data_IF_304670419890
#
_entry.id   IF_304670419890
#
_cell.length_a   1.000
_cell.length_b   1.000
_cell.length_c   1.000
_cell.angle_alpha   90.00
_cell.angle_beta   90.00
_cell.angle_gamma   90.00
#
_symmetry.space_group_name_H-M   'P 1'
#
loop_
_entity.id
_entity.type
_entity.pdbx_description
1 polymer ?
#
# COMPACT_ATOMS: atom_id res chain seq x y z
N UNK A 1 -12.89 -6.79 -4.30
CA UNK A 1 -12.85 -6.89 -2.92
C UNK A 1 -11.36 -8.37 -2.62
N UNK A 2 -10.58 -8.36 -2.21
CA UNK A 2 -9.53 -8.99 -1.74
C UNK A 2 -10.58 -10.85 -1.25
N UNK A 3 -10.17 -11.94 -1.81
CA UNK A 3 -10.88 -12.82 -1.55
C UNK A 3 -10.76 -12.94 0.00
N UNK A 4 -9.62 -13.04 0.94
CA UNK A 4 -8.96 -13.02 1.68
C UNK A 4 -9.93 -12.40 2.91
N UNK A 5 -9.11 -11.04 2.88
CA UNK A 5 -9.87 -10.00 3.48
C UNK A 5 -11.39 -10.16 3.66
N UNK A 6 -12.14 -10.34 2.12
CA UNK A 6 -13.62 -10.18 2.31
C UNK A 6 -13.99 -12.05 3.65
N UNK A 7 -13.27 -12.86 3.46
CA UNK A 7 -13.25 -14.34 3.76
C UNK A 7 -13.57 -13.66 5.74
N UNK A 8 -12.19 -13.28 5.89
CA UNK A 8 -11.80 -12.78 7.25
C UNK A 8 -12.92 -12.03 7.98
N UNK A 9 -13.40 -11.29 6.68
CA UNK A 9 -14.36 -9.91 7.69
C UNK A 9 -15.89 -10.87 7.45
N UNK A 10 -16.42 -11.95 6.99
CA UNK A 10 -17.39 -12.19 7.02
C UNK A 10 -17.65 -13.86 8.11
N UNK A 11 -16.24 -14.11 8.43
CA UNK A 11 -16.21 -14.89 9.76
C UNK A 11 -16.12 -13.93 11.34
N UNK A 12 -15.80 -12.70 11.27
CA UNK A 12 -15.42 -12.03 12.03
C UNK A 12 -16.88 -11.41 12.31
N UNK A 13 -18.09 -11.34 11.33
CA UNK A 13 -19.09 -10.89 11.26
C UNK A 13 -20.17 -11.94 12.09
N UNK A 14 -19.89 -13.34 11.56
CA UNK A 14 -20.30 -14.31 12.45
C UNK A 14 -20.51 -14.33 13.59
N UNK A 15 -18.91 -14.79 13.94
CA UNK A 15 -18.31 -14.50 14.99
C UNK A 15 -19.17 -13.64 16.04
N UNK A 16 -19.48 -12.10 16.33
CA UNK A 16 -20.07 -11.18 16.48
C UNK A 16 -21.23 -11.50 16.98
N UNK A 17 -22.04 -12.36 16.09
CA UNK A 17 -23.43 -12.88 16.06
C UNK A 17 -23.50 -13.57 17.26
N UNK A 18 -22.95 -14.00 18.38
CA UNK A 18 -23.33 -14.66 19.06
C UNK A 18 -22.12 -14.40 20.87
N UNK A 19 -22.97 -14.51 21.89
CA UNK A 19 -22.20 -14.09 23.47
C UNK A 19 -21.15 -14.94 23.25
N UNK A 20 -21.08 -16.27 23.31
CA UNK A 20 -19.80 -16.90 23.52
C UNK A 20 -18.92 -16.81 22.77
N UNK A 21 -18.91 -16.67 21.52
CA UNK A 21 -17.73 -15.82 20.21
C UNK A 21 -17.57 -14.71 20.72
N UNK A 22 -18.46 -13.86 21.38
CA UNK A 22 -18.05 -11.97 20.80
C UNK A 22 -16.44 -12.06 21.24
N UNK A 23 -15.64 -12.58 22.61
CA UNK A 23 -14.25 -12.21 22.49
C UNK A 23 -13.89 -12.59 21.54
N UNK A 24 -14.10 -13.45 20.90
CA UNK A 24 -13.17 -14.45 20.16
C UNK A 24 -13.62 -13.05 18.46
N UNK A 25 -14.34 -12.99 18.15
CA UNK A 25 -14.70 -11.44 17.45
C UNK A 25 -13.95 -10.52 17.43
N UNK A 26 -14.04 -9.75 18.65
CA UNK A 26 -13.23 -8.87 19.02
C UNK A 26 -11.38 -8.82 18.71
N UNK A 27 -11.20 -10.09 19.47
CA UNK A 27 -9.65 -10.35 18.98
C UNK A 27 -9.63 -10.80 17.68
N UNK A 28 -10.42 -11.69 17.08
CA UNK A 28 -9.82 -11.54 15.59
C UNK A 28 -10.04 -9.76 14.90
N UNK A 29 -11.03 -9.44 15.18
CA UNK A 29 -10.87 -7.93 14.53
C UNK A 29 -10.23 -7.29 14.71
N UNK A 30 -9.35 -6.98 15.87
CA UNK A 30 -8.12 -6.34 15.70
C UNK A 30 -7.00 -6.59 15.22
N UNK A 31 -6.73 -8.15 15.13
CA UNK A 31 -5.74 -8.98 14.73
C UNK A 31 -5.61 -8.27 13.19
N UNK A 32 -7.15 -8.34 12.40
CA UNK A 32 -7.45 -8.44 11.25
C UNK A 32 -7.06 -6.49 10.78
N UNK A 33 -7.07 -5.63 11.72
CA UNK A 33 -7.06 -4.20 11.90
C UNK A 33 -5.61 -4.00 12.13
N UNK A 34 -5.07 -5.02 12.75
CA UNK A 34 -3.48 -4.88 12.95
C UNK A 34 -3.10 -5.03 10.99
N UNK A 35 -3.13 -6.03 10.39
CA UNK A 35 -3.23 -6.87 9.19
C UNK A 35 -3.34 -5.24 8.16
N UNK A 36 -4.54 -4.48 8.00
CA UNK A 36 -4.70 -3.89 7.22
C UNK A 36 -4.56 -3.02 7.12
N UNK A 37 -3.99 -2.09 8.52
CA UNK A 37 -3.26 -0.90 9.00
C UNK A 37 -1.67 -0.92 8.47
N UNK A 38 -0.96 -2.29 8.81
CA UNK A 38 0.10 -2.46 7.72
C UNK A 38 0.63 -2.29 6.23
N UNK A 39 -0.85 -2.26 5.37
CA UNK A 39 -0.63 -1.85 4.52
C UNK A 39 -0.63 -0.28 4.26
N UNK A 40 -1.23 0.41 5.47
CA UNK A 40 -0.76 1.42 5.22
C UNK A 40 0.30 1.74 5.22
N UNK A 41 0.38 1.50 6.35
CA UNK A 41 2.17 1.83 7.02
C UNK A 41 3.11 1.24 5.79
N UNK A 42 2.70 0.72 5.02
CA UNK A 42 3.90 0.11 3.87
C UNK A 42 3.91 1.11 2.94
N UNK A 43 2.81 1.60 2.71
CA UNK A 43 1.96 2.97 1.57
C UNK A 43 3.32 4.35 2.27
N UNK A 44 3.32 4.22 3.26
CA UNK A 44 3.32 5.75 3.80
C UNK A 44 5.15 5.92 3.95
N UNK A 45 5.62 4.54 4.79
CA UNK A 45 7.15 4.76 4.52
C UNK A 45 7.58 4.08 3.03
N UNK A 46 7.18 3.65 2.26
CA UNK A 46 7.58 3.23 0.95
C UNK A 46 7.32 4.24 -0.02
N UNK A 47 6.47 5.27 0.09
CA UNK A 47 6.35 6.30 -1.43
C UNK A 47 6.76 7.87 -0.45
N UNK A 48 6.97 8.58 -2.11
CA UNK A 48 7.50 10.02 -1.55
C UNK A 48 6.46 10.62 -1.09
N UNK A 49 6.21 11.79 -0.74
CA UNK A 49 5.08 12.98 0.19
C UNK A 49 4.32 12.88 -1.42
N UNK A 50 4.67 13.20 -2.80
CA UNK A 50 4.48 13.77 -3.95
C UNK A 50 3.31 12.72 -4.66
N UNK A 51 3.32 11.31 -4.18
CA UNK A 51 2.79 10.17 -4.38
C UNK A 51 1.08 10.39 -3.71
N UNK A 52 1.49 10.89 -2.64
CA UNK A 52 -0.03 11.26 -1.60
C UNK A 52 -1.02 11.79 -2.03
N UNK A 53 -0.66 12.92 -3.26
CA UNK A 53 -1.73 13.77 -3.15
C UNK A 53 -2.21 13.69 -5.08
N UNK A 54 -1.40 12.70 -5.69
CA UNK A 54 -1.72 12.51 -7.04
C UNK A 54 -2.72 11.53 -7.18
N UNK A 55 -3.49 12.07 -8.07
CA UNK A 55 -5.01 11.02 -8.32
C UNK A 55 -4.59 10.85 -10.08
N UNK A 56 -4.16 9.10 -10.04
CA UNK A 56 -3.99 8.77 -11.72
C UNK A 56 -5.41 8.25 -12.04
N UNK A 57 -6.03 8.33 -11.38
CA UNK A 57 -7.52 7.77 -11.73
C UNK A 57 -8.44 9.00 -11.98
N UNK A 58 -8.30 10.53 -12.05
CA UNK A 58 -8.92 11.71 -11.93
C UNK A 58 -10.32 11.50 -13.06
N UNK A 59 -11.25 11.72 -12.68
CA UNK A 59 -12.76 11.45 -13.42
C UNK A 59 -13.44 10.24 -13.59
N UNK A 60 -12.49 8.75 -12.73
CA UNK A 60 -13.07 7.61 -12.31
C UNK A 60 -14.18 7.47 -11.38
N UNK A 61 -15.35 6.60 -11.79
CA UNK A 61 -15.78 6.27 -10.43
C UNK A 61 -15.39 5.25 -9.60
N UNK A 62 -15.85 5.46 -7.96
CA UNK A 62 -15.32 4.98 -7.19
C UNK A 62 -14.25 5.01 -6.30
N UNK A 63 -13.76 4.52 -4.99
CA UNK A 63 -13.05 4.93 -4.19
C UNK A 63 -11.37 4.90 -4.84
N UNK A 64 -11.16 4.55 -5.76
CA UNK A 64 -9.66 4.64 -6.24
C UNK A 64 -9.88 5.95 -7.20
N UNK A 65 -10.87 6.93 -7.32
CA UNK A 65 -10.80 8.25 -7.53
C UNK A 65 -10.21 9.30 -7.00
N UNK A 66 -9.50 8.60 -5.85
CA UNK A 66 -9.26 9.69 -5.36
C UNK A 66 -7.49 9.43 -4.91
N UNK A 67 -7.16 10.56 -3.44
CA UNK A 67 -5.83 10.08 -3.13
C UNK A 67 -4.98 9.25 -2.05
N UNK A 68 -3.98 8.90 -1.92
CA UNK A 68 -3.62 8.43 -1.04
C UNK A 68 -3.75 8.68 0.16
N UNK A 69 -3.04 10.20 0.83
CA UNK A 69 -3.57 11.08 1.60
C UNK A 69 -5.29 11.54 2.30
N UNK A 70 -5.98 11.41 1.29
CA UNK A 70 -7.26 10.98 1.64
C UNK A 70 -8.08 10.36 1.72
N UNK A 71 -7.84 9.34 1.43
CA UNK A 71 -7.91 8.05 1.48
C UNK A 71 -7.60 7.42 3.06
N UNK A 72 -6.38 7.60 3.23
CA UNK A 72 -6.14 7.92 5.03
C UNK A 72 -6.88 8.57 6.02
N UNK A 73 -7.01 9.58 5.25
CA UNK A 73 -7.73 10.96 5.93
C UNK A 73 -9.06 10.64 6.25
N UNK A 74 -10.04 10.42 5.51
CA UNK A 74 -11.56 9.77 5.35
C UNK A 74 -11.62 8.63 5.99
N UNK A 75 -10.82 7.30 6.15
CA UNK A 75 -10.98 6.28 6.69
C UNK A 75 -11.07 6.90 8.33
N UNK A 76 -10.01 7.32 8.58
CA UNK A 76 -9.20 7.88 10.16
C UNK A 76 -10.27 8.91 10.61
N UNK A 77 -11.01 9.56 10.10
CA UNK A 77 -11.65 10.90 10.69
C UNK A 77 -13.44 10.08 10.66
N UNK A 78 -13.63 9.33 9.90
CA UNK A 78 -14.92 8.15 9.98
C UNK A 78 -14.62 7.65 10.89
N UNK A 79 -13.62 7.35 11.12
CA UNK A 79 -13.45 6.23 12.13
C UNK A 79 -13.59 6.89 13.80
N UNK A 80 -12.77 7.83 14.04
CA UNK A 80 -12.65 8.82 15.10
C UNK A 80 -13.78 9.18 15.48
N UNK A 81 -14.58 10.20 14.74
CA UNK A 81 -15.51 10.93 14.95
C UNK A 81 -17.26 9.41 15.82
N UNK A 82 -16.89 8.09 14.43
CA UNK A 82 -17.99 7.14 15.49
C UNK A 82 -17.25 6.31 16.44
N UNK A 83 -16.15 6.38 16.83
CA UNK A 83 -15.46 5.61 17.71
C UNK A 83 -15.48 6.37 19.00
N UNK A 84 -15.57 7.85 19.11
CA UNK A 84 -15.22 9.00 20.32
C UNK A 84 -16.69 9.68 20.65
N UNK A 85 -17.15 10.35 19.35
CA UNK A 85 -18.33 11.03 19.97
C UNK A 85 -19.94 10.21 19.65
N UNK A 86 -19.19 8.70 19.01
CA UNK A 86 -21.02 8.06 18.90
C UNK A 86 -20.88 6.83 20.04
N UNK A 87 -19.53 6.14 20.27
CA UNK A 87 -19.57 5.23 20.80
C UNK A 87 -19.10 5.39 22.21
N UNK A 88 -17.97 5.94 22.72
CA UNK A 88 -16.90 6.28 23.78
C UNK A 88 -17.86 7.14 24.73
N UNK A 89 -18.58 8.33 24.01
CA UNK A 89 -18.95 9.60 24.17
C UNK A 89 -17.76 10.86 24.76
N UNK A 90 -16.73 10.47 23.97
CA UNK A 90 -15.58 11.55 24.66
C UNK A 90 -15.26 12.30 23.62
N UNK A 91 -14.18 12.48 23.95
CA UNK A 91 -13.55 13.78 22.62
C UNK A 91 -12.77 12.69 21.33
N UNK A 92 -13.08 13.61 19.77
CA UNK A 92 -12.24 12.76 19.02
C UNK A 92 -10.68 13.31 19.18
N UNK A 93 -9.88 12.27 18.96
CA UNK A 93 -8.52 11.76 18.76
C UNK A 93 -7.81 13.46 18.05
N UNK A 94 -8.37 13.79 16.61
CA UNK A 94 -8.13 14.91 16.11
C UNK A 94 -8.43 16.34 16.84
N UNK A 95 -8.92 16.28 17.66
CA UNK A 95 -8.76 17.72 18.79
C UNK A 95 -7.94 17.46 20.00
N UNK A 96 -6.95 16.17 20.31
CA UNK A 96 -6.18 15.98 21.20
C UNK A 96 -4.81 16.26 20.66
N UNK A 97 -3.63 16.53 21.77
CA UNK A 97 -2.12 16.10 21.02
C UNK A 97 -1.72 17.27 19.84
N UNK A 98 -2.51 18.04 19.72
CA UNK A 98 -2.38 19.14 18.10
C UNK A 98 -2.26 18.70 17.52
N UNK A 99 -3.49 17.47 16.95
CA UNK A 99 -3.15 16.70 15.90
C UNK A 99 -3.55 17.29 14.94
N UNK A 100 -4.79 18.39 14.84
CA UNK A 100 -5.11 18.97 14.08
C UNK A 100 -4.00 19.42 13.12
N UNK A 101 -3.51 20.74 14.23
CA UNK A 101 -2.74 21.38 13.71
C UNK A 101 -1.04 20.91 12.92
N UNK A 102 -0.63 20.03 13.20
CA UNK A 102 0.39 19.51 13.31
C UNK A 102 -0.04 18.57 11.84
N UNK A 103 -1.55 18.05 11.58
CA UNK A 103 -1.63 17.25 9.85
C UNK A 103 -1.50 18.64 8.72
N UNK A 104 -1.79 19.99 9.41
CA UNK A 104 -2.14 20.85 8.52
C UNK A 104 -3.32 20.61 7.85
N UNK A 105 -4.16 20.11 8.38
CA UNK A 105 -5.88 19.88 7.75
C UNK A 105 -6.98 21.12 7.64
N UNK A 106 -6.94 21.55 6.35
CA UNK A 106 -7.76 22.74 6.64
C UNK A 106 -9.18 22.77 6.69
N UNK A 107 -9.71 21.35 7.19
CA UNK A 107 -10.91 20.74 7.57
C UNK A 107 -10.91 19.90 8.73
N UNK A 108 -12.17 19.44 9.42
CA UNK A 108 -12.67 18.54 10.66
C UNK A 108 -13.55 17.80 10.22
N UNK A 109 -13.96 17.79 8.79
CA UNK A 109 -14.71 17.11 8.34
C UNK A 109 -14.38 15.82 7.64
N UNK A 110 -15.24 15.01 7.49
CA UNK A 110 -15.23 13.76 6.95
C UNK A 110 -14.32 13.46 5.59
N UNK A 111 -14.45 14.88 5.23
CA UNK A 111 -13.80 14.88 3.62
C UNK A 111 -14.86 14.74 2.46
N UNK A 112 -16.10 13.98 3.03
CA UNK A 112 -17.26 13.45 1.19
C UNK A 112 -17.96 14.56 0.84
N UNK A 113 -17.34 15.74 1.21
CA UNK A 113 -17.56 16.79 0.73
C UNK A 113 -17.06 17.43 -0.64
N UNK A 114 -15.73 16.72 -0.71
CA UNK A 114 -14.70 17.13 -1.97
C UNK A 114 -14.47 16.54 -3.11
N UNK A 115 -14.77 17.11 -3.99
CA UNK A 115 -14.63 16.94 -4.92
C UNK A 115 -13.50 16.93 -6.20
N UNK A 116 -13.50 15.81 -7.43
CA UNK A 116 -12.46 16.13 -8.64
C UNK A 116 -11.12 16.59 -8.09
N UNK A 117 -10.58 18.06 -8.16
CA UNK A 117 -9.38 18.63 -7.87
C UNK A 117 -9.16 19.17 -6.62
N UNK A 118 -10.56 19.68 -6.27
CA UNK A 118 -10.49 19.56 -4.57
C UNK A 118 -9.48 18.64 -3.67
N UNK A 119 -10.27 17.34 -3.86
CA UNK A 119 -9.09 16.58 -3.07
C UNK A 119 -7.80 16.45 -2.98
N UNK A 120 -7.24 16.81 -4.55
CA UNK A 120 -5.29 16.76 -4.58
C UNK A 120 -4.82 17.67 -4.11
N UNK A 121 -6.11 19.11 -4.40
CA UNK A 121 -5.71 20.16 -3.43
C UNK A 121 -5.83 20.36 -1.92
N UNK A 122 -6.41 19.49 -1.37
CA UNK A 122 -6.27 19.18 0.04
C UNK A 122 -5.48 18.59 0.28
N UNK A 123 -5.11 17.26 -0.46
CA UNK A 123 -4.29 16.28 0.14
C UNK A 123 -2.74 17.06 0.04
N UNK A 124 -2.40 17.95 -0.87
CA UNK A 124 -0.90 18.77 -0.69
C UNK A 124 -0.96 19.56 0.70
N UNK A 125 -2.04 19.83 1.29
CA UNK A 125 -1.83 21.00 2.45
C UNK A 125 -1.65 19.44 3.68
N UNK A 126 -1.57 18.50 3.41
CA UNK A 126 -1.56 17.48 4.50
C UNK A 126 -0.25 17.09 5.14
N UNK A 127 0.38 17.23 6.11
CA UNK A 127 1.75 16.68 6.40
C UNK A 127 1.52 14.96 6.45
N UNK A 128 1.85 14.01 5.65
CA UNK A 128 1.57 12.76 5.54
C UNK A 128 2.32 11.94 6.29
N UNK A 129 3.12 12.41 7.02
CA UNK A 129 4.07 11.61 8.28
C UNK A 129 2.84 11.97 9.74
N UNK A 130 2.45 13.49 10.30
CA UNK A 130 1.53 13.73 10.79
C UNK A 130 -0.23 12.75 10.70
N UNK A 131 -0.21 13.14 9.88
CA UNK A 131 -1.20 12.43 9.20
C UNK A 131 -1.61 10.37 9.41
N UNK A 132 -0.78 10.00 9.32
CA UNK A 132 -0.65 8.54 9.56
C UNK A 132 0.05 8.56 11.22
N UNK A 133 0.50 9.46 11.90
CA UNK A 133 0.89 9.39 13.57
C UNK A 133 -0.96 9.60 14.27
N UNK A 134 -1.70 10.47 13.82
CA UNK A 134 -3.10 10.64 13.80
C UNK A 134 -3.62 9.02 13.33
N UNK A 135 -3.99 8.79 12.53
CA UNK A 135 -4.30 7.59 12.26
C UNK A 135 -3.54 6.25 13.22
N UNK A 136 -2.90 6.41 13.25
CA UNK A 136 -2.15 4.80 14.28
C UNK A 136 -2.94 5.49 15.51
N UNK A 137 -3.03 6.70 16.03
CA UNK A 137 -3.68 7.21 17.55
C UNK A 137 -5.28 6.79 17.50
N UNK A 138 -5.74 6.73 16.00
CA UNK A 138 -7.46 6.93 16.64
C UNK A 138 -7.42 4.81 15.96
N UNK A 139 -6.82 4.62 15.67
CA UNK A 139 -6.66 3.00 15.52
C UNK A 139 -6.48 2.36 17.26
N UNK A 140 -5.02 2.91 17.82
CA UNK A 140 -5.00 2.37 18.98
C UNK A 140 -6.25 3.08 19.92
N UNK A 141 -6.89 3.66 19.97
CA UNK A 141 -7.49 4.41 20.99
C UNK A 141 -9.21 3.17 20.47
N UNK A 142 -9.57 3.37 19.47
CA UNK A 142 -10.58 2.70 18.50
C UNK A 142 -10.21 1.45 19.40
N UNK A 143 -9.33 0.66 18.68
CA UNK A 143 -9.24 -0.89 19.55
C UNK A 143 -9.23 -0.87 20.72
N UNK A 144 -9.08 -0.15 21.69
CA UNK A 144 -9.01 0.16 23.29
C UNK A 144 -11.20 -0.02 23.99
N UNK A 145 -11.27 1.61 23.09
CA UNK A 145 -12.98 1.05 23.45
C UNK A 145 -13.66 -0.52 22.73
N UNK A 146 -13.31 -0.66 21.14
CA UNK A 146 -13.98 -2.25 20.86
C UNK A 146 -13.49 -3.46 21.89
N UNK A 147 -12.52 -2.79 22.11
CA UNK A 147 -12.02 -4.49 23.32
C UNK A 147 -12.62 -4.03 24.81
N UNK A 148 -13.07 -2.89 24.95
CA UNK A 148 -14.37 -2.52 26.16
C UNK A 148 -15.11 -2.66 26.40
N UNK A 149 -15.91 -2.84 24.90
CA UNK A 149 -17.62 -3.30 24.68
C UNK A 149 -18.00 -4.38 24.97
N UNK A 150 -18.89 -5.04 26.05
CA UNK A 150 -19.79 -6.46 26.22
C UNK A 150 -21.00 -6.13 24.98
N UNK A 151 -21.09 -7.94 25.03
CA UNK A 151 -21.58 -8.01 24.00
C UNK A 151 -23.43 -7.41 24.26
N UNK A 152 -23.85 -7.48 24.94
CA UNK A 152 -25.14 -6.69 25.39
C UNK A 152 -25.28 -4.95 24.89
N UNK A 153 -24.00 -4.54 24.38
CA UNK A 153 -23.99 -2.97 24.20
C UNK A 153 -23.87 -3.03 22.26
N UNK A 154 -23.92 -4.47 22.36
CA UNK A 154 -23.64 -4.43 20.17
C UNK A 154 -25.38 -4.27 19.94
N UNK A 155 -26.44 -4.27 20.93
CA UNK A 155 -27.86 -3.58 20.29
C UNK A 155 -28.21 -1.88 20.61
N UNK A 156 -27.27 -1.57 21.28
CA UNK A 156 -27.30 -0.02 21.60
C UNK A 156 -27.14 0.84 20.83
N UNK A 157 -28.42 1.20 20.46
CA UNK A 157 -28.82 2.36 19.25
C UNK A 157 -28.72 3.60 19.63
N UNK A 158 -28.53 4.64 18.92
CA UNK A 158 -28.39 6.18 18.78
C UNK A 158 -29.31 7.27 19.53
N UNK A 159 -29.28 7.92 20.08
CA UNK A 159 -30.73 8.81 20.20
C UNK A 159 -30.95 10.01 19.72
N UNK A 160 -31.54 10.99 19.48
CA UNK A 160 -31.79 12.34 18.74
C UNK A 160 -30.94 13.08 19.35
N UNK A 161 -30.38 12.99 20.54
CA UNK A 161 -29.31 13.98 20.98
C UNK A 161 -27.62 13.46 20.86
N UNK A 162 -27.67 12.31 20.22
CA UNK A 162 -26.43 11.71 19.47
C UNK A 162 -26.70 12.23 18.29
N UNK A 163 -27.59 12.55 17.69
CA UNK A 163 -27.74 12.85 16.37
C UNK A 163 -27.53 14.39 16.41
N UNK A 164 -27.52 15.35 17.39
CA UNK A 164 -27.96 16.36 17.39
C UNK A 164 -26.65 17.10 17.85
N UNK A 165 -25.97 16.46 18.85
CA UNK A 165 -24.46 16.61 18.87
C UNK A 165 -23.16 16.04 17.89
N UNK A 166 -23.68 15.26 16.62
CA UNK A 166 -22.99 15.47 15.68
C UNK A 166 -23.02 16.49 14.69
N UNK A 167 -24.23 16.67 14.76
CA UNK A 167 -24.48 18.24 13.99
C UNK A 167 -23.63 19.13 14.46
N UNK A 168 -24.12 19.32 15.77
CA UNK A 168 -23.24 20.42 16.79
C UNK A 168 -21.62 20.76 16.62
N UNK A 169 -21.03 19.37 16.13
CA UNK A 169 -19.71 19.26 16.06
C UNK A 169 -19.11 19.94 14.73
N UNK A 170 -19.88 19.96 14.07
CA UNK A 170 -19.44 20.31 12.44
C UNK A 170 -18.36 19.35 12.13
N UNK A 171 -18.39 17.95 12.36
CA UNK A 171 -17.12 17.34 12.02
C UNK A 171 -17.71 16.57 10.61
N UNK A 172 -19.09 16.46 10.73
CA UNK A 172 -19.52 16.17 9.13
C UNK A 172 -20.07 17.42 8.45
N UNK A 173 -20.10 17.12 6.93
CA UNK A 173 -20.38 18.94 6.40
C UNK A 173 -21.85 18.59 6.06
N UNK A 174 -22.16 19.84 5.92
CA UNK A 174 -23.88 20.04 5.54
C UNK A 174 -24.18 19.83 4.23
N UNK A 175 -23.26 19.96 3.41
CA UNK A 175 -23.02 19.33 1.81
C UNK A 175 -23.79 17.88 1.76
N UNK A 176 -24.95 17.75 0.87
CA UNK A 176 -25.83 16.99 0.54
C UNK A 176 -24.61 15.46 0.41
N UNK A 177 -23.18 15.46 -0.11
CA UNK A 177 -22.28 14.45 -0.53
C UNK A 177 -22.38 14.01 0.79
N UNK A 178 -22.31 14.78 2.37
CA UNK A 178 -21.49 13.97 3.21
C UNK A 178 -22.72 14.23 4.51
N UNK A 179 -23.78 14.85 4.33
CA UNK A 179 -24.94 14.49 5.36
C UNK A 179 -25.36 13.66 5.74
N UNK A 180 -25.61 12.59 4.74
CA UNK A 180 -25.82 11.64 5.36
C UNK A 180 -25.69 10.54 5.94
N UNK A 181 -24.43 10.64 6.20
CA UNK A 181 -23.30 9.51 7.00
C UNK A 181 -23.90 10.07 8.13
N UNK A 182 -24.68 11.37 9.12
CA UNK A 182 -25.51 11.15 10.09
C UNK A 182 -26.57 10.59 10.41
N UNK A 183 -27.34 10.69 9.45
CA UNK A 183 -28.47 9.65 9.60
C UNK A 183 -28.29 8.20 9.09
N UNK A 184 -26.98 7.49 8.05
CA UNK A 184 -26.29 6.42 8.24
C UNK A 184 -26.08 5.89 9.20
N UNK A 185 -25.29 6.86 10.09
CA UNK A 185 -24.47 6.07 11.36
C UNK A 185 -25.40 5.84 12.61
N UNK A 186 -26.36 7.08 12.97
CA UNK A 186 -27.57 6.86 13.79
C UNK A 186 -28.98 5.88 13.22
N UNK A 187 -28.51 5.66 12.18
CA UNK A 187 -29.74 4.35 12.18
C UNK A 187 -29.30 2.91 11.98
N UNK A 188 -27.94 2.89 12.73
CA UNK A 188 -27.27 1.98 13.35
C UNK A 188 -27.33 1.41 14.58
N UNK A 189 -26.70 0.15 15.08
CA UNK A 189 -26.45 0.05 16.41
C UNK A 189 -25.35 -0.32 16.34
N UNK A 190 -24.26 -0.28 17.82
CA UNK A 190 -22.60 -0.68 18.05
C UNK A 190 -22.65 -1.66 16.77
N UNK A 191 -22.79 -3.10 16.89
CA UNK A 191 -22.74 -4.30 15.52
C UNK A 191 -22.26 -3.62 14.08
N UNK A 192 -23.83 -2.76 14.24
CA UNK A 192 -23.99 -2.16 12.43
C UNK A 192 -22.72 -0.94 12.15
N UNK A 193 -22.08 -0.34 13.29
CA UNK A 193 -21.00 0.08 12.99
C UNK A 193 -19.61 -0.36 13.21
N UNK A 194 -19.32 -1.79 14.00
CA UNK A 194 -18.39 -2.35 13.72
C UNK A 194 -17.97 -2.78 12.74
N UNK A 195 -19.42 -3.11 12.40
CA UNK A 195 -19.21 -4.02 10.63
C UNK A 195 -18.77 -3.09 9.50
N UNK A 196 -19.05 -1.74 9.83
CA UNK A 196 -18.83 -1.14 8.24
C UNK A 196 -17.00 0.17 8.59
N UNK A 197 -17.43 1.25 9.75
CA UNK A 197 -16.53 1.88 9.69
C UNK A 197 -15.09 0.95 10.47
N UNK A 198 -15.52 0.24 11.28
CA UNK A 198 -14.37 -0.46 11.77
C UNK A 198 -13.88 -1.67 10.72
N UNK A 199 -14.45 -2.17 10.05
CA UNK A 199 -13.95 -3.21 9.09
C UNK A 199 -13.97 -2.87 7.56
N UNK A 200 -15.23 -3.31 7.26
CA UNK A 200 -15.78 -3.27 5.58
C UNK A 200 -14.87 -1.75 5.10
N UNK A 201 -15.17 -0.94 5.65
CA UNK A 201 -14.81 0.40 4.73
C UNK A 201 -13.53 0.72 4.54
N UNK A 202 -12.50 0.41 5.96
CA UNK A 202 -11.37 0.18 5.59
C UNK A 202 -10.40 -0.78 4.21
N UNK A 203 -11.00 -1.92 4.42
CA UNK A 203 -11.56 -2.76 3.33
C UNK A 203 -11.68 -2.01 2.08
N UNK A 204 -12.24 -1.48 1.90
CA UNK A 204 -12.53 -0.69 0.45
C UNK A 204 -11.69 0.18 -0.10
N UNK A 205 -11.41 1.18 1.08
CA UNK A 205 -10.25 2.24 0.69
C UNK A 205 -8.75 1.84 0.53
N UNK A 206 -8.34 0.54 1.26
CA UNK A 206 -7.13 0.23 1.17
C UNK A 206 -6.92 -0.22 0.23
N UNK A 207 -8.24 -1.15 -0.55
CA UNK A 207 -7.86 -1.86 -2.05
C UNK A 207 -7.90 -0.74 -2.80
N UNK A 208 -8.72 0.46 -3.07
CA UNK A 208 -8.35 1.47 -3.54
C UNK A 208 -7.19 2.21 -3.96
N UNK A 209 -6.48 2.28 -2.36
CA UNK A 209 -5.07 2.73 -2.61
C UNK A 209 -3.95 2.18 -2.88
N UNK A 210 -4.16 0.24 -2.97
CA UNK A 210 -3.19 -0.22 -3.26
C UNK A 210 -2.98 -0.08 -5.00
N UNK A 211 -4.78 0.11 -5.62
CA UNK A 211 -4.89 0.38 -7.54
C UNK A 211 -4.39 1.66 -7.41
N UNK A 212 -4.48 2.89 -6.72
CA UNK A 212 -3.80 3.73 -6.78
C UNK A 212 -2.33 3.78 -7.02
N UNK A 213 -2.02 3.21 -5.83
CA UNK A 213 -0.61 3.15 -5.58
C UNK A 213 -0.01 2.35 -7.30
N UNK A 214 -0.23 1.06 -7.56
CA UNK A 214 -0.21 0.32 -8.71
C UNK A 214 0.51 1.39 -10.03
N UNK A 215 -0.30 1.55 -9.91
CA UNK A 215 -1.03 2.41 -11.19
C UNK A 215 -0.12 4.10 -10.93
N UNK A 216 0.03 4.37 -10.26
CA UNK A 216 1.28 5.33 -9.89
C UNK A 216 2.52 4.67 -10.82
N UNK A 217 2.85 3.62 -9.88
CA UNK A 217 4.53 2.45 -9.95
C UNK A 217 4.60 2.43 -11.77
N UNK A 218 3.52 2.22 -12.37
CA UNK A 218 3.57 2.40 -13.87
C UNK A 218 3.52 3.02 -14.53
N UNK A 219 3.11 4.56 -13.87
CA UNK A 219 3.10 5.59 -14.64
C UNK A 219 4.30 6.25 -14.05
N UNK A 220 5.45 5.72 -12.80
CA UNK A 220 6.86 6.56 -13.14
C UNK A 220 7.77 5.69 -13.75
N UNK A 221 7.03 4.17 -14.35
CA UNK A 221 8.22 3.38 -14.50
C UNK A 221 8.51 3.61 -16.23
N UNK A 222 7.11 4.63 -16.67
CA UNK A 222 7.61 5.34 -17.85
C UNK A 222 8.47 5.78 -18.37
N UNK A 223 9.02 4.83 -19.80
CA UNK A 223 10.28 5.84 -20.29
C UNK A 223 11.44 5.67 -19.35
N UNK A 224 11.73 4.85 -18.51
CA UNK A 224 13.05 4.74 -17.49
C UNK A 224 13.60 3.52 -17.78
N UNK A 225 14.71 3.80 -17.66
CA UNK A 225 15.35 2.10 -18.44
C UNK A 225 15.21 0.80 -17.51
N UNK A 226 14.65 -0.11 -18.53
CA UNK A 226 13.91 -1.02 -17.79
C UNK A 226 15.21 -2.24 -17.39
N UNK A 227 16.04 -1.78 -17.01
CA UNK A 227 17.22 -2.82 -16.29
C UNK A 227 17.28 -2.27 -15.11
N UNK A 228 17.18 -3.18 -13.87
CA UNK A 228 17.18 -2.94 -13.02
C UNK A 228 18.70 -3.06 -12.40
N UNK A 229 19.17 -2.00 -11.02
CA UNK A 229 20.09 -1.95 -10.92
C UNK A 229 21.18 -3.38 -10.35
N UNK A 230 20.09 -4.25 -9.96
CA UNK A 230 20.74 -5.63 -9.58
C UNK A 230 20.88 -6.75 -11.50
N UNK A 231 20.81 -6.15 -12.40
CA UNK A 231 20.19 -6.86 -13.72
C UNK A 231 19.14 -7.17 -14.44
N UNK A 232 18.22 -7.19 -13.35
CA UNK A 232 17.02 -8.11 -13.81
C UNK A 232 16.50 -6.75 -15.09
N UNK A 233 15.63 -7.52 -15.77
CA UNK A 233 14.42 -6.70 -16.65
C UNK A 233 13.16 -6.79 -15.74
N UNK A 234 12.86 -5.10 -15.74
CA UNK A 234 11.91 -5.23 -15.10
C UNK A 234 10.37 -4.86 -15.74
N UNK A 235 10.88 -5.14 -17.48
CA UNK A 235 9.47 -5.86 -18.71
C UNK A 235 8.77 -6.67 -17.82
N UNK A 236 10.09 -7.81 -17.98
CA UNK A 236 9.68 -9.48 -17.74
C UNK A 236 9.45 -9.78 -16.33
N UNK A 237 9.64 -8.79 -14.88
CA UNK A 237 9.72 -9.47 -13.39
C UNK A 237 7.75 -9.33 -13.66
N UNK A 238 7.61 -10.43 -12.91
CA UNK A 238 6.46 -10.67 -12.41
C UNK A 238 5.81 -9.87 -10.87
N UNK A 239 6.54 -9.11 -10.51
CA UNK A 239 6.26 -8.33 -9.83
C UNK A 239 5.90 -6.82 -10.78
N UNK A 240 6.24 -6.98 -11.86
CA UNK A 240 6.06 -5.74 -12.79
C UNK A 240 4.84 -4.78 -12.46
N UNK A 241 4.03 -5.10 -11.93
CA UNK A 241 2.36 -4.35 -11.60
C UNK A 241 2.59 -3.46 -10.54
N UNK A 242 2.94 -4.10 -9.18
CA UNK A 242 3.11 -3.58 -7.73
C UNK A 242 4.71 -3.01 -7.59
N UNK A 243 5.69 -3.25 -8.43
CA UNK A 243 6.95 -2.94 -8.28
C UNK A 243 7.12 -1.42 -8.80
N UNK A 244 7.42 -0.34 -7.58
CA UNK A 244 7.34 0.75 -8.46
C UNK A 244 9.32 1.17 -8.87
N UNK A 245 10.21 0.23 -8.95
CA UNK A 245 11.23 0.44 -9.57
C UNK A 245 12.20 0.89 -8.95
N UNK A 246 13.58 0.45 -8.96
CA UNK A 246 14.38 1.26 -8.55
C UNK A 246 14.94 1.86 -8.76
N UNK A 247 14.75 3.20 -9.84
CA UNK A 247 15.22 3.56 -11.02
C UNK A 247 13.99 4.48 -11.21
N UNK A 248 13.15 4.65 -11.09
CA UNK A 248 11.98 5.78 -10.72
C UNK A 248 11.99 6.60 -10.31
N UNK A 249 11.34 7.58 -9.87
CA UNK A 249 11.50 9.26 -9.23
C UNK A 249 10.52 8.42 -7.69
N UNK A 250 10.06 7.73 -7.87
CA UNK A 250 9.47 6.96 -5.68
C UNK A 250 10.85 6.03 -5.62
N UNK A 251 11.64 5.13 -6.25
CA UNK A 251 13.06 4.84 -5.85
C UNK A 251 12.21 3.65 -5.23
N UNK A 252 11.23 2.83 -5.05
CA UNK A 252 10.44 2.12 -4.48
C UNK A 252 10.78 0.47 -5.34
N UNK A 253 11.32 -0.13 -5.03
CA UNK A 253 11.62 -1.57 -5.80
C UNK A 253 11.13 -2.39 -4.22
N UNK A 254 9.99 -3.50 -4.78
CA UNK A 254 9.47 -4.33 -4.43
C UNK A 254 10.66 -5.37 -3.21
N UNK A 255 11.49 -5.63 -3.65
CA UNK A 255 12.94 -6.08 -3.18
C UNK A 255 12.97 -5.41 -2.10
N UNK A 256 12.91 -4.43 -1.94
CA UNK A 256 13.76 -3.14 -1.08
C UNK A 256 12.30 -3.53 0.19
N UNK A 257 11.18 -3.64 -0.08
CA UNK A 257 10.36 -4.14 1.41
C UNK A 257 10.82 -5.28 2.47
N UNK A 258 11.86 -5.93 1.69
CA UNK A 258 12.65 -7.33 2.11
C UNK A 258 14.13 -6.54 3.41
N UNK A 259 14.10 -5.65 3.70
CA UNK A 259 15.15 -4.90 3.42
C UNK A 259 14.96 -3.93 5.07
N UNK A 260 16.15 -4.23 5.84
CA UNK A 260 16.08 -2.63 6.77
C UNK A 260 16.29 -1.64 6.41
N UNK A 261 15.40 -0.92 6.96
CA UNK A 261 14.71 0.80 6.39
C UNK A 261 14.42 1.10 4.86
N UNK A 262 13.86 -0.72 4.07
CA UNK A 262 13.27 -0.43 3.07
C UNK A 262 14.60 0.24 2.19
N UNK A 263 15.68 -0.14 2.00
CA UNK A 263 16.57 0.30 1.07
C UNK A 263 16.88 -0.91 0.79
N UNK A 264 17.13 -0.62 -0.43
CA UNK A 264 17.75 -2.10 -1.80
C UNK A 264 19.32 -1.79 -1.62
N UNK A 265 19.74 -2.72 -0.63
CA UNK A 265 21.19 -2.86 -0.46
C UNK A 265 22.45 -2.72 -1.94
N UNK A 266 21.60 -3.45 -3.14
CA UNK A 266 22.43 -3.53 -4.38
C UNK A 266 22.31 -1.93 -5.09
N UNK A 267 20.99 -1.10 -4.52
CA UNK A 267 20.88 0.47 -4.75
C UNK A 267 22.21 1.08 -4.07
N UNK A 268 21.85 1.12 -2.72
CA UNK A 268 22.96 1.73 -1.67
C UNK A 268 23.74 1.70 -2.42
N UNK A 269 24.40 -0.04 -2.19
CA UNK A 269 26.46 -0.57 -2.84
C UNK A 269 26.68 0.25 -4.02
N UNK A 270 25.48 0.17 -5.19
CA UNK A 270 25.90 0.99 -6.78
C UNK A 270 25.79 2.38 -6.09
N UNK A 271 24.90 3.23 -5.73
CA UNK A 271 25.25 4.87 -5.35
C UNK A 271 26.62 5.15 -4.89
N UNK A 272 27.00 3.95 -3.88
CA UNK A 272 28.23 4.38 -2.53
C UNK A 272 29.63 4.16 -3.58
N UNK A 273 29.44 3.16 -4.79
CA UNK A 273 30.55 2.73 -5.66
C UNK A 273 30.06 3.86 -6.54
N UNK A 274 29.19 4.47 -7.24
CA UNK A 274 29.55 5.42 -7.86
C UNK A 274 29.03 5.02 -9.37
N UNK A 275 28.27 4.22 -9.46
CA UNK A 275 28.08 2.67 -10.74
C UNK A 275 26.55 2.90 -11.14
N UNK A 276 26.42 2.83 -12.19
CA UNK A 276 24.85 2.50 -12.96
C UNK A 276 24.37 1.13 -12.72
N UNK A 277 25.17 -0.33 -11.97
CA UNK A 277 24.65 -0.73 -12.11
C UNK A 277 25.39 -2.01 -11.50
N UNK A 278 25.12 -3.40 -10.93
CA UNK A 278 25.83 -4.23 -10.20
C UNK A 278 26.92 -4.63 -11.58
N UNK A 279 26.52 -4.61 -12.99
CA UNK A 279 26.84 -5.16 -13.74
C UNK A 279 27.93 -4.25 -13.83
N UNK A 280 28.64 -3.20 -13.57
CA UNK A 280 29.28 -2.55 -13.63
C UNK A 280 30.54 -2.67 -12.54
N UNK A 281 30.20 -3.54 -11.77
CA UNK A 281 30.70 -4.06 -10.11
C UNK A 281 32.14 -5.03 -10.45
N UNK A 282 33.26 -4.84 -10.38
CA UNK A 282 34.36 -5.75 -10.60
C UNK A 282 34.02 -6.48 -9.77
N UNK A 283 33.94 -6.61 -8.32
CA UNK A 283 33.04 -7.81 -7.10
C UNK A 283 32.11 -8.61 -7.43
N UNK A 284 31.20 -8.47 -8.86
CA UNK A 284 30.18 -9.05 -8.86
C UNK A 284 29.73 -10.45 -8.46
N UNK A 285 31.33 -11.16 -8.82
CA UNK A 285 31.02 -12.84 -9.08
C UNK A 285 31.15 -12.90 -7.85
N UNK A 286 31.96 -12.23 -7.04
CA UNK A 286 31.82 -12.83 -5.60
C UNK A 286 30.92 -11.84 -4.58
N UNK A 287 30.19 -11.55 -4.90
CA UNK A 287 28.89 -10.80 -4.71
C UNK A 287 28.13 -11.38 -3.71
N UNK A 288 27.72 -11.17 -2.32
CA UNK A 288 26.85 -12.19 -1.51
C UNK A 288 25.74 -10.42 -0.83
N UNK A 289 25.44 -9.66 -1.22
CA UNK A 289 24.81 -8.54 -1.01
C UNK A 289 23.62 -8.56 -1.40
N UNK A 290 22.71 -8.31 -0.41
CA UNK A 290 21.28 -7.90 -1.20
C UNK A 290 20.80 -8.70 -2.24
N UNK A 291 20.56 -8.95 -3.46
CA UNK A 291 19.96 -9.72 -4.50
C UNK A 291 20.34 -10.84 -4.32
N UNK A 292 21.76 -10.72 -4.62
CA UNK A 292 22.97 -11.99 -4.45
C UNK A 292 23.17 -13.14 -3.25
N UNK A 293 22.51 -12.77 -2.18
CA UNK A 293 22.63 -13.42 -1.11
C UNK A 293 22.32 -15.08 -1.24
N UNK A 294 23.08 -15.93 -0.93
CA UNK A 294 23.16 -17.40 -1.60
C UNK A 294 21.58 -18.07 -1.24
N UNK A 295 20.94 -17.57 -0.11
CA UNK A 295 19.73 -17.89 0.14
C UNK A 295 18.46 -17.40 -0.59
N UNK A 296 18.84 -16.80 -1.78
CA UNK A 296 17.73 -16.09 -3.16
C UNK A 296 17.86 -16.57 -3.90
N UNK A 297 16.89 -17.63 -4.61
CA UNK A 297 17.01 -18.72 -5.56
C UNK A 297 17.21 -17.43 -6.58
N UNK A 298 16.17 -16.41 -6.68
CA UNK A 298 17.36 -15.74 -7.98
C UNK A 298 18.44 -15.11 -8.41
N UNK A 299 19.15 -15.45 -7.26
CA UNK A 299 20.61 -15.02 -7.44
C UNK A 299 21.52 -15.02 -8.78
N UNK A 300 21.73 -16.51 -8.82
CA UNK A 300 22.62 -17.24 -9.69
C UNK A 300 21.91 -16.55 -11.46
N UNK A 301 20.66 -16.41 -11.82
CA UNK A 301 19.74 -15.35 -12.63
C UNK A 301 20.31 -14.20 -12.53
N UNK A 302 20.31 -13.35 -11.39
CA UNK A 302 20.51 -11.68 -11.46
C UNK A 302 22.09 -11.76 -11.73
N UNK A 303 22.83 -12.79 -11.30
CA UNK A 303 24.83 -12.24 -11.62
C UNK A 303 24.93 -12.31 -12.50
N UNK A 304 24.25 -13.63 -13.29
CA UNK A 304 24.21 -14.20 -14.87
C UNK A 304 23.58 -13.06 -16.08
N UNK A 305 22.83 -12.46 -15.67
CA UNK A 305 22.43 -11.33 -16.38
C UNK A 305 23.33 -9.82 -16.10
N UNK A 306 23.75 -9.94 -14.94
CA UNK A 306 24.72 -8.60 -14.68
C UNK A 306 25.52 -8.77 -15.74
N UNK A 307 26.43 -10.12 -16.08
CA UNK A 307 27.64 -10.54 -16.74
C UNK A 307 26.76 -10.52 -18.25
N UNK A 308 25.96 -11.11 -18.72
CA UNK A 308 25.65 -10.48 -19.63
C UNK A 308 25.83 -9.10 -20.43
N UNK A 309 24.89 -8.02 -19.43
CA UNK A 309 24.87 -6.63 -19.80
C UNK A 309 26.43 -5.80 -19.77
N UNK A 310 27.28 -6.86 -18.82
CA UNK A 310 28.46 -6.48 -19.09
C UNK A 310 29.48 -6.36 -20.13
N UNK A 311 28.42 -7.81 -20.50
CA UNK A 311 30.08 -8.31 -22.10
C UNK A 311 28.70 -7.63 -23.46
N UNK A 312 28.01 -7.78 -23.15
CA UNK A 312 27.02 -7.40 -24.79
C UNK A 312 26.03 -6.01 -24.43
N UNK A 313 26.03 -4.99 -23.45
CA UNK A 313 25.43 -3.77 -23.14
C UNK A 313 23.98 -4.17 -22.84
N UNK A 314 23.64 -3.60 -22.06
CA UNK A 314 21.53 -3.44 -21.62
C UNK A 314 20.62 -3.79 -23.37
N UNK A 315 20.53 -3.39 -24.34
CA UNK A 315 20.16 -3.24 -25.32
C UNK A 315 19.87 -4.51 -25.96
N UNK A 316 21.41 -4.99 -26.34
CA UNK A 316 21.11 -6.78 -26.58
C UNK A 316 20.57 -7.29 -25.53
N UNK A 317 20.74 -7.50 -24.07
CA UNK A 317 20.06 -8.21 -22.98
C UNK A 317 18.49 -7.84 -22.88
N UNK A 318 18.11 -7.12 -23.13
CA UNK A 318 16.89 -6.81 -23.45
C UNK A 318 16.28 -7.47 -24.90
N UNK A 319 16.63 -7.31 -25.66
CA UNK A 319 16.32 -8.08 -26.68
C UNK A 319 16.91 -10.03 -26.53
N UNK A 320 17.65 -10.09 -25.63
CA UNK A 320 17.44 -11.62 -25.20
C UNK A 320 16.42 -12.14 -24.14
N UNK A 321 15.91 -11.55 -23.17
CA UNK A 321 14.81 -11.22 -22.58
C UNK A 321 13.73 -11.16 -23.36
N UNK A 322 13.21 -10.97 -24.15
CA UNK A 322 12.09 -10.69 -25.19
C UNK A 322 12.17 -12.10 -25.63
N UNK A 323 12.57 -12.63 -26.02
CA UNK A 323 12.64 -13.76 -26.91
C UNK A 323 12.40 -15.04 -25.70
N UNK A 324 13.46 -15.06 -24.27
CA UNK A 324 13.36 -15.85 -23.62
C UNK A 324 11.35 -16.35 -23.24
N UNK A 325 11.28 -14.89 -23.24
CA UNK A 325 9.57 -14.71 -22.32
C UNK A 325 8.99 -15.21 -23.21
N UNK A 326 8.99 -15.21 -24.79
CA UNK A 326 8.30 -14.92 -25.74
C UNK A 326 8.07 -16.56 -26.10
N UNK A 327 9.19 -17.53 -25.28
CA UNK A 327 8.88 -19.01 -25.96
C UNK A 327 8.49 -19.71 -24.30
N UNK A 328 8.79 -18.89 -23.17
CA UNK A 328 8.83 -19.58 -22.18
C UNK A 328 8.28 -18.88 -20.97
N UNK A 329 7.39 -19.10 -19.92
CA UNK A 329 6.32 -18.40 -19.48
C UNK A 329 7.42 -18.14 -18.35
N UNK A 330 7.20 -16.84 -17.32
CA UNK A 330 7.89 -16.32 -16.51
C UNK A 330 8.66 -17.12 -15.58
N UNK A 331 8.28 -18.09 -14.78
CA UNK A 331 8.57 -19.10 -13.15
C UNK A 331 9.56 -20.21 -14.34
N UNK A 332 9.30 -20.54 -15.52
CA UNK A 332 10.03 -21.32 -16.69
C UNK A 332 11.24 -21.13 -16.91
N UNK A 333 11.43 -19.45 -17.07
CA UNK A 333 12.77 -18.61 -17.36
C UNK A 333 13.62 -18.92 -16.46
N UNK A 334 13.28 -18.54 -14.94
CA UNK A 334 13.91 -19.03 -13.87
C UNK A 334 14.25 -20.07 -13.38
N UNK A 335 13.72 -20.85 -13.72
CA UNK A 335 14.16 -22.97 -13.80
C UNK A 335 15.12 -22.79 -14.86
N UNK A 336 15.46 -22.12 -15.83
CA UNK A 336 16.21 -22.48 -16.85
C UNK A 336 17.69 -21.70 -16.41
N UNK A 337 17.19 -19.95 -15.89
CA UNK A 337 18.29 -19.36 -15.26
C UNK A 337 19.16 -19.63 -14.24
N UNK A 338 18.29 -20.32 -12.97
CA UNK A 338 18.51 -20.22 -12.02
C UNK A 338 19.16 -21.27 -10.77
N UNK A 339 20.21 -22.33 -12.05
CA UNK A 339 20.65 -23.31 -11.17
C UNK A 339 22.09 -22.85 -10.63
N UNK A 340 23.09 -22.45 -11.83
CA UNK A 340 24.14 -21.86 -11.84
C UNK A 340 24.56 -20.45 -13.11
N UNK A 341 25.04 -19.52 -12.33
CA UNK A 341 25.41 -18.39 -12.79
C UNK A 341 26.61 -18.45 -14.23
N UNK A 342 26.92 -19.78 -14.44
CA UNK A 342 27.66 -19.66 -15.75
C UNK A 342 26.62 -20.58 -16.48
N UNK A 343 26.07 -21.85 -16.36
CA UNK A 343 25.40 -22.39 -17.48
C UNK A 343 24.21 -21.43 -17.88
N UNK A 344 23.82 -20.20 -17.05
CA UNK A 344 22.65 -19.49 -16.98
C UNK A 344 23.20 -17.85 -18.44
N UNK A 345 24.44 -17.74 -18.05
CA UNK A 345 25.05 -17.06 -18.87
C UNK A 345 25.37 -17.72 -20.27
N UNK A 346 26.27 -18.82 -20.34
CA UNK A 346 25.74 -19.67 -21.55
C UNK A 346 24.33 -19.42 -22.34
N UNK A 347 23.43 -20.21 -21.70
CA UNK A 347 22.14 -20.14 -22.18
C UNK A 347 21.61 -18.33 -22.87
N UNK A 348 21.68 -17.81 -22.04
CA UNK A 348 21.51 -15.76 -22.73
C UNK A 348 22.63 -15.94 -23.92
N UNK A 349 23.83 -16.20 -23.76
CA UNK A 349 24.82 -15.95 -25.20
C UNK A 349 24.38 -17.05 -26.25
N UNK A 350 23.89 -18.04 -26.10
CA UNK A 350 23.45 -19.26 -26.84
C UNK A 350 22.04 -18.46 -27.39
N UNK A 351 21.09 -17.94 -26.55
CA UNK A 351 19.47 -17.23 -27.53
C UNK A 351 20.21 -15.93 -28.24
N UNK A 352 21.75 -14.80 -27.49
CA UNK A 352 22.27 -13.97 -28.28
C UNK A 352 22.52 -14.08 -29.47
N UNK A 353 23.23 -14.84 -29.98
CA UNK A 353 23.85 -15.74 -31.42
C UNK A 353 22.71 -15.70 -32.22
N UNK A 354 21.99 -16.35 -31.83
CA UNK A 354 20.66 -16.53 -32.81
C UNK A 354 20.35 -15.49 -33.68
N UNK A 355 20.13 -14.61 -33.09
CA UNK A 355 19.93 -13.17 -34.12
C UNK A 355 21.13 -12.70 -34.94
N UNK A 356 22.13 -13.36 -34.96
CA UNK A 356 23.40 -12.97 -35.47
C UNK A 356 23.05 -13.72 -37.03
N UNK A 357 21.74 -14.78 -37.28
CA UNK A 357 21.98 -15.81 -38.30
C UNK A 357 20.44 -15.73 -39.17
N UNK A 358 19.66 -14.55 -39.11
CA UNK A 358 18.51 -14.14 -39.58
C UNK A 358 18.51 -12.96 -40.26
#
# INVERSE_FOLDING_TARGET
>A
MDKDWSEKNKEIQKLLSKEVTFGEAIRKLIEFRDELFQQITWIVEGYPEKAFYQMPFAGAKGYHSKTLAYSIWHIFRIEDIVAHEMIAGDEQILFRDDHLSAIASPIITTGNELEGEEIAEFSKKLSVQELYLYAKAVKESSDRILSSLQYKELKRKFTKDTKQKLVESKCVSEDENAFWLIDYWCGKDIKGLIQMPFSRHWIMHIEAMQRIKNRLCKIARKGVDPVAVCGLSCEHCFLGEWCGGCRTEYNVCSFATCSEGRICPNVKCCYEKNIDGCYECSELEVCDKGFFVPTNDGASAAKAQCLYIRKYGKKEFLKVQTRLHERYEFQKVQEILGQDYEDALRILEENGKRSAMV
#
